data_IF_110450854268
#
_entry.id   IF_110450854268
#
_cell.length_a   1.000
_cell.length_b   1.000
_cell.length_c   1.000
_cell.angle_alpha   90.00
_cell.angle_beta   90.00
_cell.angle_gamma   90.00
#
_symmetry.space_group_name_H-M   'P 1'
#
loop_
_entity.id
_entity.type
_entity.pdbx_description
1 polymer ?
#
# COMPACT_ATOMS: atom_id res chain seq x y z
N UNK A 1 -10.24 8.28 -40.26
CA UNK A 1 -12.00 7.74 -40.11
C UNK A 1 -11.98 7.38 -38.61
N UNK A 2 -13.14 7.80 -37.33
CA UNK A 2 -13.16 7.07 -36.79
C UNK A 2 -13.64 6.33 -36.28
N UNK A 3 -14.42 5.58 -36.96
CA UNK A 3 -14.91 4.20 -37.55
C UNK A 3 -13.83 3.30 -37.55
N UNK A 4 -12.89 3.33 -38.47
CA UNK A 4 -11.70 3.03 -38.61
C UNK A 4 -11.01 2.90 -37.29
N UNK A 5 -10.84 3.24 -36.88
CA UNK A 5 -9.76 3.43 -35.69
C UNK A 5 -10.31 2.76 -34.40
N UNK A 6 -12.04 2.64 -34.28
CA UNK A 6 -12.43 2.08 -32.88
C UNK A 6 -12.59 0.52 -33.24
N UNK A 7 -12.32 0.26 -34.54
CA UNK A 7 -12.03 -1.03 -35.20
C UNK A 7 -10.27 -2.16 -34.96
N UNK A 8 -10.09 -1.13 -35.29
CA UNK A 8 -8.23 -1.33 -35.07
C UNK A 8 -8.35 -1.44 -33.51
N UNK A 9 -8.58 -0.23 -32.56
CA UNK A 9 -8.95 -0.52 -31.08
C UNK A 9 -9.58 -1.63 -30.94
N UNK A 10 -10.57 -1.92 -31.20
CA UNK A 10 -11.38 -3.28 -30.66
C UNK A 10 -10.23 -4.60 -31.13
N UNK A 11 -9.81 -4.95 -32.06
CA UNK A 11 -8.81 -5.49 -32.77
C UNK A 11 -7.69 -5.55 -31.68
N UNK A 12 -6.95 -4.41 -31.52
CA UNK A 12 -5.86 -4.72 -30.09
C UNK A 12 -6.39 -4.84 -29.26
N UNK A 13 -7.34 -4.73 -28.48
CA UNK A 13 -8.09 -4.92 -27.41
C UNK A 13 -7.88 -6.53 -27.23
N UNK A 14 -8.68 -6.84 -27.84
CA UNK A 14 -9.08 -8.90 -27.89
C UNK A 14 -7.47 -9.01 -28.12
N UNK A 15 -6.73 -8.83 -28.41
CA UNK A 15 -5.28 -9.93 -28.60
C UNK A 15 -5.02 -9.60 -27.37
N UNK A 16 -4.62 -8.07 -27.08
CA UNK A 16 -4.24 -8.05 -25.67
C UNK A 16 -4.50 -8.94 -24.40
N UNK A 17 -6.12 -8.72 -24.54
CA UNK A 17 -7.08 -9.49 -23.22
C UNK A 17 -6.61 -11.30 -23.79
N UNK A 18 -6.15 -11.79 -24.70
CA UNK A 18 -6.05 -13.02 -24.83
C UNK A 18 -4.76 -13.08 -24.84
N UNK A 19 -4.05 -12.42 -24.66
CA UNK A 19 -1.86 -12.38 -24.08
C UNK A 19 -2.32 -12.18 -22.60
N UNK A 20 -3.18 -11.64 -22.31
CA UNK A 20 -3.22 -11.46 -20.63
C UNK A 20 -3.30 -12.71 -20.22
N UNK A 21 -4.65 -12.87 -20.14
CA UNK A 21 -5.13 -14.48 -19.98
C UNK A 21 -4.68 -15.39 -19.36
N UNK A 22 -3.30 -15.32 -20.61
CA UNK A 22 -2.46 -16.27 -20.83
C UNK A 22 -1.29 -16.38 -19.81
N UNK A 23 -1.04 -14.61 -19.16
CA UNK A 23 0.04 -14.70 -18.32
C UNK A 23 -0.20 -14.80 -16.80
N UNK A 24 0.82 -15.31 -16.34
CA UNK A 24 1.10 -15.36 -15.21
C UNK A 24 0.43 -13.91 -14.31
N UNK A 25 -0.40 -14.63 -13.17
CA UNK A 25 -1.34 -13.53 -12.43
C UNK A 25 -0.54 -12.92 -11.36
N UNK A 26 -0.15 -11.39 -11.55
CA UNK A 26 0.73 -10.95 -10.62
C UNK A 26 0.12 -10.28 -9.58
N UNK A 27 -1.31 -10.03 -9.86
CA UNK A 27 -1.65 -9.26 -8.40
C UNK A 27 -3.15 -9.75 -8.39
N UNK A 28 -3.80 -9.60 -7.31
CA UNK A 28 -5.10 -10.31 -7.00
C UNK A 28 -5.67 -9.30 -6.13
N UNK A 29 -6.43 -8.97 -6.33
CA UNK A 29 -7.51 -8.15 -5.77
C UNK A 29 -8.80 -8.93 -5.00
N UNK A 30 -8.74 -8.41 -3.57
CA UNK A 30 -10.05 -9.25 -3.10
C UNK A 30 -10.68 -8.20 -2.64
N UNK A 31 -11.60 -7.99 -2.01
CA UNK A 31 -12.82 -7.71 -0.87
C UNK A 31 -12.54 -7.56 0.44
N UNK A 32 -12.37 -6.94 1.12
CA UNK A 32 -12.43 -6.88 2.47
C UNK A 32 -14.07 -6.80 3.30
N UNK A 33 -14.54 -8.00 3.46
CA UNK A 33 -16.00 -7.59 3.67
C UNK A 33 -16.12 -6.42 5.20
N UNK A 34 -16.90 -6.00 5.26
CA UNK A 34 -17.37 -4.99 6.70
C UNK A 34 -18.32 -5.64 6.97
N UNK A 35 -18.50 -5.71 8.16
CA UNK A 35 -19.27 -6.69 9.45
C UNK A 35 -20.93 -6.50 8.63
N UNK A 36 -21.82 -7.14 8.98
CA UNK A 36 -23.13 -7.14 8.62
C UNK A 36 -24.00 -6.19 9.20
N UNK A 37 -23.32 -5.73 10.56
CA UNK A 37 -23.88 -4.73 11.33
C UNK A 37 -23.56 -3.41 10.98
N UNK A 38 -22.71 -3.35 10.07
CA UNK A 38 -22.33 -2.03 9.44
C UNK A 38 -23.10 -0.66 9.35
N UNK A 39 -24.03 -0.81 8.88
CA UNK A 39 -24.89 0.37 8.98
C UNK A 39 -25.81 0.58 10.39
N UNK A 40 -26.31 -0.10 10.45
CA UNK A 40 -26.73 -0.38 12.47
C UNK A 40 -25.61 0.45 13.13
N UNK A 41 -24.33 0.44 12.97
CA UNK A 41 -23.34 0.35 13.92
C UNK A 41 -23.49 2.20 14.26
N UNK A 42 -22.74 2.41 15.82
CA UNK A 42 -22.48 4.01 16.32
C UNK A 42 -21.45 4.35 15.36
N UNK A 43 -21.36 5.26 14.96
CA UNK A 43 -20.67 6.13 14.37
C UNK A 43 -19.45 6.11 15.03
N UNK A 44 -19.18 6.10 16.22
CA UNK A 44 -17.81 6.11 16.78
C UNK A 44 -16.94 4.89 17.02
N UNK A 45 -18.27 3.57 16.86
CA UNK A 45 -17.94 2.13 17.05
C UNK A 45 -17.55 2.03 15.44
N UNK A 46 -17.85 2.22 14.60
CA UNK A 46 -17.82 2.21 13.12
C UNK A 46 -16.34 2.64 12.47
N UNK A 47 -16.12 3.87 12.94
CA UNK A 47 -14.28 4.75 12.88
C UNK A 47 -13.80 3.59 13.34
N UNK A 48 -13.87 3.04 14.47
CA UNK A 48 -12.25 2.63 14.95
C UNK A 48 -12.84 0.99 14.87
N UNK A 49 -13.48 0.32 14.05
CA UNK A 49 -13.84 -0.84 13.80
C UNK A 49 -13.41 -0.79 12.31
N UNK A 50 -13.37 0.39 11.25
CA UNK A 50 -12.57 0.75 9.99
C UNK A 50 -11.48 0.63 10.51
N UNK A 51 -10.64 1.38 11.21
CA UNK A 51 -9.59 1.58 11.22
C UNK A 51 -8.84 -0.14 12.16
N UNK A 52 -9.66 -0.71 12.89
CA UNK A 52 -8.90 -2.04 13.04
C UNK A 52 -9.22 -3.09 11.76
N UNK A 53 -9.98 -2.95 10.96
CA UNK A 53 -10.13 -4.13 9.87
C UNK A 53 -8.85 -3.57 9.10
N UNK A 54 -8.90 -1.76 8.61
CA UNK A 54 -7.73 -1.72 7.78
C UNK A 54 -6.41 -2.23 7.74
N UNK A 55 -6.15 -1.95 9.90
CA UNK A 55 -4.48 -2.47 9.87
C UNK A 55 -4.33 -3.98 10.09
N UNK A 56 -5.47 -5.01 10.18
CA UNK A 56 -5.67 -6.52 10.39
C UNK A 56 -5.71 -6.88 8.62
N UNK A 57 -6.43 -5.98 7.75
CA UNK A 57 -5.55 -6.47 6.33
C UNK A 57 -4.13 -6.25 6.35
N UNK A 58 -3.76 -4.68 6.32
CA UNK A 58 -2.33 -4.69 6.31
C UNK A 58 -1.09 -5.77 6.64
N UNK A 59 -1.43 -6.42 8.03
CA UNK A 59 -0.62 -7.52 8.33
C UNK A 59 -0.91 -8.82 7.69
N UNK A 60 -2.46 -9.08 7.33
CA UNK A 60 -2.83 -10.01 6.40
C UNK A 60 -1.58 -10.03 5.10
N UNK A 61 -1.77 -9.00 4.76
CA UNK A 61 -1.28 -8.73 3.15
C UNK A 61 0.45 -8.54 3.41
N UNK A 62 1.09 -8.14 4.98
CA UNK A 62 2.26 -8.32 4.66
C UNK A 62 2.68 -9.77 5.02
N UNK A 63 1.96 -10.51 5.66
CA UNK A 63 2.09 -12.08 6.20
C UNK A 63 2.21 -12.78 4.72
N UNK A 64 1.71 -12.19 3.47
CA UNK A 64 2.03 -13.35 2.36
C UNK A 64 3.53 -13.48 2.16
N UNK A 65 4.00 -14.27 1.17
CA UNK A 65 5.33 -14.31 1.35
C UNK A 65 5.71 -13.96 -0.11
N UNK A 66 5.22 -13.44 -0.74
CA UNK A 66 5.26 -12.34 -2.07
C UNK A 66 5.36 -10.74 -1.55
N UNK A 67 4.78 -10.45 -0.38
CA UNK A 67 4.51 -9.04 0.04
C UNK A 67 5.70 -8.73 0.95
N UNK A 68 6.32 -9.12 1.07
CA UNK A 68 7.73 -8.63 1.92
C UNK A 68 8.59 -9.14 1.44
N UNK A 69 10.33 -8.40 1.86
CA UNK A 69 11.58 -8.67 1.75
C UNK A 69 12.11 -9.00 2.97
N UNK A 70 12.81 -9.72 2.78
CA UNK A 70 13.53 -10.30 4.19
C UNK A 70 15.24 -9.74 3.87
N UNK A 71 15.27 -8.98 4.78
CA UNK A 71 16.70 -8.00 5.49
C UNK A 71 17.34 -9.25 5.42
N UNK A 72 18.54 -9.53 4.90
CA UNK A 72 19.49 -10.57 4.85
C UNK A 72 21.03 -10.36 6.01
N UNK A 73 20.68 -8.70 6.60
CA UNK A 73 21.65 -8.57 7.73
C UNK A 73 20.79 -9.01 8.94
N UNK A 74 18.98 -8.68 9.24
CA UNK A 74 19.10 -8.84 10.28
C UNK A 74 17.54 -10.23 10.55
N UNK A 75 17.51 -11.03 9.12
CA UNK A 75 16.26 -11.54 8.81
C UNK A 75 14.65 -11.13 8.68
N UNK A 76 14.81 -9.55 9.57
CA UNK A 76 13.71 -9.39 9.62
C UNK A 76 13.11 -9.51 8.19
N UNK A 77 11.38 -9.49 8.70
CA UNK A 77 10.40 -9.14 7.02
C UNK A 77 10.19 -7.83 6.94
N UNK A 78 10.20 -7.15 5.54
CA UNK A 78 10.00 -5.65 5.57
C UNK A 78 9.02 -5.75 4.29
N UNK A 79 8.19 -5.00 4.71
CA UNK A 79 7.31 -4.72 3.61
C UNK A 79 7.12 -3.10 2.94
N UNK A 80 6.52 -2.37 2.24
CA UNK A 80 6.37 -1.17 1.81
C UNK A 80 5.14 -1.46 1.04
N UNK A 81 3.91 -1.00 2.17
CA UNK A 81 2.57 -0.92 1.78
C UNK A 81 1.85 0.77 1.86
N UNK A 82 0.78 0.40 1.09
CA UNK A 82 0.07 1.78 0.79
C UNK A 82 -1.67 1.32 1.77
N UNK A 83 -2.11 2.56 2.14
CA UNK A 83 -2.79 2.41 2.79
C UNK A 83 -3.64 3.64 1.83
N UNK A 84 -4.62 3.45 0.97
CA UNK A 84 -5.20 4.58 0.48
C UNK A 84 -6.69 5.21 1.01
N UNK A 85 -6.99 5.81 1.31
CA UNK A 85 -8.42 6.40 2.22
C UNK A 85 -8.67 7.27 0.24
N UNK A 86 -10.31 7.48 0.20
CA UNK A 86 -10.88 8.47 -0.55
C UNK A 86 -10.92 9.76 0.12
N UNK A 87 -10.94 9.86 0.97
CA UNK A 87 -11.30 10.72 1.94
C UNK A 87 -9.95 11.50 2.89
N UNK A 88 -9.75 12.52 3.32
CA UNK A 88 -9.16 12.52 4.21
C UNK A 88 -9.63 12.36 5.82
N UNK A 89 -11.06 12.87 6.08
CA UNK A 89 -11.51 12.41 7.15
C UNK A 89 -11.08 10.54 8.30
N UNK A 90 -11.48 9.77 7.41
CA UNK A 90 -11.51 8.45 7.26
C UNK A 90 -9.49 8.35 7.47
N UNK A 91 -8.87 8.97 6.45
CA UNK A 91 -7.60 8.73 6.72
C UNK A 91 -6.92 9.24 8.30
N UNK A 92 -7.33 10.23 8.90
CA UNK A 92 -7.02 10.75 9.83
C UNK A 92 -7.21 9.36 11.09
N UNK A 93 -8.59 9.02 10.97
CA UNK A 93 -9.06 7.90 12.02
C UNK A 93 -8.13 7.32 12.01
N UNK A 94 -7.90 6.49 10.97
CA UNK A 94 -6.78 5.56 10.56
C UNK A 94 -5.53 5.72 11.19
N UNK A 95 -4.84 7.04 10.59
CA UNK A 95 -4.07 7.09 11.65
C UNK A 95 -3.59 7.53 13.13
N UNK A 96 -4.81 7.70 13.75
CA UNK A 96 -4.74 7.77 15.20
C UNK A 96 -4.65 6.35 15.82
N UNK A 97 -5.44 5.45 15.02
CA UNK A 97 -5.45 3.66 15.71
C UNK A 97 -4.58 3.63 15.37
N UNK A 98 -3.56 3.91 14.09
CA UNK A 98 -2.23 3.15 14.10
C UNK A 98 -1.31 3.53 15.18
N UNK A 99 -1.76 4.86 15.78
CA UNK A 99 -0.91 5.32 17.04
C UNK A 99 -1.04 5.28 18.65
N UNK A 100 -2.12 4.38 18.41
CA UNK A 100 -2.82 4.45 19.83
C UNK A 100 -2.07 3.09 20.37
N UNK A 101 -1.78 2.92 21.90
CA UNK A 101 -1.27 2.30 22.37
C UNK A 101 -1.89 0.30 22.47
N UNK A 102 -3.05 0.41 22.24
CA UNK A 102 -3.70 -1.08 21.37
C UNK A 102 -3.67 -1.17 20.19
N UNK A 103 -3.26 -0.17 19.17
CA UNK A 103 -3.40 -0.49 17.54
C UNK A 103 -2.90 -1.99 17.37
N UNK A 104 -2.12 -2.59 18.17
CA UNK A 104 -1.79 -4.09 18.31
C UNK A 104 -3.02 -5.20 18.29
N UNK A 105 -2.26 -6.04 18.72
CA UNK A 105 -3.64 -6.99 18.92
C UNK A 105 -2.53 -7.61 19.91
N UNK A 106 -2.85 -8.17 21.40
CA UNK A 106 -1.57 -8.46 21.87
C UNK A 106 -0.67 -9.47 21.98
N UNK A 107 -1.30 -10.38 20.90
CA UNK A 107 0.04 -11.38 20.49
C UNK A 107 1.04 -10.94 18.94
N UNK A 108 0.47 -9.58 18.84
CA UNK A 108 1.83 -9.13 17.90
C UNK A 108 2.31 -7.81 18.48
N UNK A 109 2.08 -7.55 19.89
CA UNK A 109 3.04 -6.09 20.49
C UNK A 109 4.52 -6.87 20.83
N UNK A 110 4.85 -6.18 20.19
CA UNK A 110 6.67 -6.52 20.14
C UNK A 110 7.28 -7.82 19.10
N UNK A 111 6.18 -8.22 18.28
CA UNK A 111 6.31 -8.86 17.08
C UNK A 111 6.28 -8.00 16.00
N UNK A 112 5.90 -6.88 15.62
CA UNK A 112 5.39 -6.05 14.57
C UNK A 112 5.78 -4.41 14.71
N UNK A 113 6.45 -3.82 14.08
CA UNK A 113 6.81 -2.87 14.05
C UNK A 113 6.40 -1.75 12.90
N UNK A 114 5.28 -0.61 13.07
CA UNK A 114 5.10 0.10 11.97
C UNK A 114 5.50 1.15 11.91
N UNK A 115 6.09 1.67 10.60
CA UNK A 115 6.29 2.75 10.22
C UNK A 115 5.66 3.93 9.67
N UNK A 116 4.99 4.52 10.03
CA UNK A 116 4.20 5.26 9.33
C UNK A 116 4.10 6.59 8.56
N UNK A 117 3.92 6.69 7.34
CA UNK A 117 4.25 8.01 6.77
C UNK A 117 2.79 8.46 6.42
N UNK A 118 2.79 9.39 7.00
CA UNK A 118 0.93 10.47 6.47
C UNK A 118 1.08 11.17 5.16
N UNK A 119 0.41 11.09 4.12
CA UNK A 119 0.41 12.20 3.15
C UNK A 119 -0.69 12.51 2.46
N UNK A 120 -1.11 13.25 2.39
CA UNK A 120 -2.57 13.95 1.63
C UNK A 120 -2.23 15.50 1.40
N UNK A 121 -3.08 15.80 0.56
CA UNK A 121 -3.24 17.24 -0.31
C UNK A 121 -3.14 18.19 0.80
N UNK A 122 -3.56 18.42 1.92
CA UNK A 122 -3.85 19.64 2.92
C UNK A 122 -2.33 20.05 3.15
N UNK A 123 -1.47 18.83 3.67
CA UNK A 123 0.37 19.46 3.70
C UNK A 123 0.49 20.58 3.30
N UNK A 124 0.53 21.64 4.10
CA UNK A 124 1.65 22.95 3.09
C UNK A 124 2.78 22.11 2.38
N UNK A 125 2.84 23.02 0.88
CA UNK A 125 3.45 22.36 0.04
C UNK A 125 4.84 22.01 0.21
N UNK A 126 5.72 23.08 0.61
CA UNK A 126 7.07 22.42 1.60
C UNK A 126 6.90 20.94 2.13
N UNK A 127 6.55 20.64 3.01
CA UNK A 127 6.35 19.48 3.57
C UNK A 127 6.01 18.09 2.82
N UNK A 128 5.16 18.54 2.03
CA UNK A 128 4.57 17.59 0.83
C UNK A 128 5.46 17.63 -0.48
N UNK A 129 6.08 18.26 -0.63
CA UNK A 129 7.55 18.16 -1.64
C UNK A 129 8.60 17.70 -0.88
N UNK A 130 9.05 17.52 0.39
CA UNK A 130 9.67 16.79 1.29
C UNK A 130 9.64 15.02 1.62
N UNK A 131 8.25 15.39 1.64
CA UNK A 131 7.29 13.63 1.82
C UNK A 131 7.63 12.73 0.12
N UNK A 132 7.12 13.78 -0.29
CA UNK A 132 7.36 13.38 -1.99
C UNK A 132 8.55 12.49 -2.38
N UNK A 133 9.67 13.54 -2.17
CA UNK A 133 11.28 13.82 -2.16
C UNK A 133 11.52 12.00 -1.68
N UNK A 134 11.35 11.75 -0.50
CA UNK A 134 11.65 10.65 0.30
C UNK A 134 10.85 9.28 0.12
N UNK A 135 9.68 9.53 -0.80
CA UNK A 135 8.80 8.21 -0.91
C UNK A 135 9.60 7.73 -2.32
N UNK A 136 9.82 8.72 -3.53
CA UNK A 136 10.15 8.79 -4.65
C UNK A 136 11.63 8.18 -4.75
N UNK A 137 12.45 8.45 -3.49
CA UNK A 137 13.89 7.90 -3.24
C UNK A 137 13.33 5.96 -2.52
N UNK A 138 12.43 6.24 -1.72
CA UNK A 138 12.28 4.89 -1.07
C UNK A 138 11.26 4.16 -1.86
N UNK A 139 10.62 4.36 -2.42
CA UNK A 139 9.93 3.43 -3.36
C UNK A 139 10.23 3.18 -4.93
N UNK A 140 11.18 3.67 -5.45
CA UNK A 140 12.24 3.43 -7.08
C UNK A 140 12.63 2.22 -6.64
N UNK A 141 12.71 0.86 -6.73
CA UNK A 141 12.71 -0.43 -6.70
C UNK A 141 12.84 -1.40 -7.76
N UNK A 142 13.46 -0.06 -8.77
CA UNK A 142 14.35 -0.28 -9.87
C UNK A 142 14.98 -1.56 -9.73
N UNK A 143 15.00 -2.55 -10.70
CA UNK A 143 16.16 -3.63 -10.53
C UNK A 143 15.43 -4.46 -8.94
N UNK A 144 15.05 -4.62 -7.97
CA UNK A 144 14.81 -5.17 -7.37
C UNK A 144 14.31 -6.41 -7.83
N UNK A 145 14.41 -7.43 -6.87
CA UNK A 145 15.00 -9.35 -7.08
C UNK A 145 14.37 -9.56 -5.98
N UNK A 146 13.51 -10.81 -6.30
CA UNK A 146 13.02 -12.01 -4.75
C UNK A 146 14.15 -11.88 -3.17
N UNK A 147 15.40 -11.90 -4.11
CA UNK A 147 16.85 -11.77 -2.98
C UNK A 147 17.41 -10.43 -2.53
N UNK A 148 17.14 -9.78 -3.67
CA UNK A 148 17.34 -8.22 -3.17
C UNK A 148 16.72 -7.12 -3.68
N UNK A 149 16.19 -6.23 -2.68
CA UNK A 149 15.54 -5.54 -2.72
C UNK A 149 16.40 -4.00 -2.51
N UNK A 150 16.29 -3.05 -3.55
CA UNK A 150 17.56 -2.12 -3.14
C UNK A 150 16.97 -0.71 -1.55
N UNK A 151 15.41 -0.73 -1.70
CA UNK A 151 14.75 -0.07 -0.45
C UNK A 151 15.70 -0.61 0.61
N UNK A 152 15.82 -1.58 1.05
CA UNK A 152 16.55 -2.32 2.50
C UNK A 152 17.91 -1.28 2.77
N UNK A 153 18.74 -1.18 1.36
CA UNK A 153 19.89 -0.25 1.51
C UNK A 153 19.94 1.21 1.96
N UNK A 154 18.47 1.94 1.81
CA UNK A 154 18.61 3.20 1.44
C UNK A 154 18.96 3.33 3.07
N UNK A 155 19.61 4.45 3.40
CA UNK A 155 20.04 4.92 5.29
C UNK A 155 18.77 4.98 6.09
N UNK A 156 17.77 5.70 5.46
CA UNK A 156 16.96 6.27 6.11
C UNK A 156 16.13 5.17 6.62
N UNK A 157 16.25 3.95 5.81
CA UNK A 157 15.33 2.84 6.07
C UNK A 157 15.91 1.64 6.79
N UNK A 158 17.35 2.11 6.85
CA UNK A 158 18.43 1.03 7.44
C UNK A 158 18.23 1.51 8.87
N UNK A 159 18.49 2.69 9.35
CA UNK A 159 18.07 3.38 10.28
C UNK A 159 17.04 3.10 11.16
N UNK A 160 15.97 3.19 10.65
CA UNK A 160 14.95 2.52 11.08
C UNK A 160 14.67 1.01 11.31
N UNK A 161 15.26 0.08 10.22
CA UNK A 161 15.34 -1.23 10.93
C UNK A 161 15.95 -1.60 12.18
N UNK A 162 17.54 -0.89 11.85
CA UNK A 162 18.41 -1.12 12.85
C UNK A 162 17.83 -0.85 14.26
N UNK A 163 17.27 0.24 14.75
CA UNK A 163 16.93 0.58 15.64
C UNK A 163 15.71 0.03 16.27
N UNK A 164 15.05 -0.94 15.86
CA UNK A 164 13.95 -1.45 16.41
C UNK A 164 13.97 -2.93 16.29
N UNK A 165 13.79 -3.69 17.35
CA UNK A 165 13.85 -4.90 17.02
C UNK A 165 13.06 -6.11 16.76
N UNK A 166 11.79 -5.74 16.37
CA UNK A 166 10.56 -6.53 15.89
C UNK A 166 11.21 -6.94 15.33
N UNK A 167 10.82 -8.66 14.41
CA UNK A 167 11.23 -9.30 13.35
C UNK A 167 10.26 -9.05 12.22
N UNK A 168 9.01 -8.07 12.69
CA UNK A 168 8.15 -7.59 10.96
C UNK A 168 8.22 -5.68 11.38
N UNK A 169 8.27 -5.15 10.12
CA UNK A 169 8.69 -4.38 10.19
C UNK A 169 7.52 -3.77 8.95
N UNK A 170 6.39 -3.04 9.16
CA UNK A 170 5.68 -2.53 8.21
C UNK A 170 6.02 -1.28 8.15
N UNK A 171 6.62 -0.77 6.55
CA UNK A 171 6.62 0.75 6.15
C UNK A 171 5.52 1.33 5.70
N UNK A 172 4.33 1.89 5.76
CA UNK A 172 2.95 1.77 5.65
C UNK A 172 3.07 3.66 5.29
N UNK A 173 2.94 3.83 3.62
CA UNK A 173 1.96 5.16 3.25
C UNK A 173 0.78 5.27 3.67
N UNK A 174 -0.10 6.31 4.34
CA UNK A 174 -1.06 6.18 4.85
C UNK A 174 -1.56 7.57 3.76
N UNK A 175 -2.37 7.29 2.67
CA UNK A 175 -2.47 8.82 1.85
C UNK A 175 -3.68 8.90 1.25
N UNK A 176 -3.96 9.78 0.76
CA UNK A 176 -5.29 10.48 -0.10
C UNK A 176 -4.90 10.47 -1.37
N UNK A 177 -5.63 10.56 -2.47
CA UNK A 177 -6.16 10.21 -4.26
C UNK A 177 -4.74 10.73 -4.44
N UNK A 178 -4.04 12.12 -3.58
CA UNK A 178 -2.97 12.20 -3.92
C UNK A 178 -1.76 11.62 -4.42
N UNK A 179 -1.20 10.30 -3.49
CA UNK A 179 -0.74 9.13 -4.26
C UNK A 179 -1.29 8.48 -5.35
N UNK A 180 -1.75 9.08 -6.06
CA UNK A 180 -1.95 8.24 -7.44
C UNK A 180 -1.29 9.09 -8.71
N UNK A 181 -0.87 10.25 -8.36
CA UNK A 181 -0.26 11.22 -9.19
C UNK A 181 0.95 10.98 -9.59
N UNK A 182 1.65 11.04 -10.89
CA UNK A 182 2.58 10.93 -11.47
C UNK A 182 3.81 10.39 -10.56
N UNK A 183 4.04 9.59 -9.81
CA UNK A 183 4.97 8.93 -9.65
C UNK A 183 5.33 7.31 -10.15
N UNK A 184 6.53 7.35 -9.84
CA UNK A 184 6.95 5.29 -10.06
C UNK A 184 7.22 4.53 -9.15
N UNK A 185 6.01 4.96 -7.85
CA UNK A 185 6.25 4.06 -6.47
C UNK A 185 6.08 2.51 -7.10
N UNK A 186 6.31 1.67 -6.12
CA UNK A 186 6.59 0.19 -6.13
C UNK A 186 6.56 -0.09 -4.96
N UNK A 187 5.30 -0.37 -4.54
CA UNK A 187 4.53 -1.10 -2.60
C UNK A 187 4.38 -2.57 -2.96
N UNK A 188 4.62 -3.03 -2.03
CA UNK A 188 4.60 -4.47 -1.72
C UNK A 188 3.18 -5.21 -2.04
N UNK A 189 2.20 -4.08 -1.37
CA UNK A 189 0.94 -4.19 -1.25
C UNK A 189 -0.16 -3.47 -0.91
N UNK A 190 -1.12 -3.35 -1.13
CA UNK A 190 -2.09 -2.08 -0.91
C UNK A 190 -3.27 -2.40 -0.20
N UNK A 191 -4.05 -1.58 0.46
CA UNK A 191 -5.02 -1.35 0.83
C UNK A 191 -5.78 -0.29 0.56
N UNK A 192 -7.31 -0.39 -0.25
CA UNK A 192 -7.37 0.86 -0.97
C UNK A 192 -8.77 0.94 -0.76
N UNK A 193 -9.77 2.32 -0.11
CA UNK A 193 -11.18 2.33 0.02
C UNK A 193 -11.47 2.79 -1.61
N UNK A 194 -11.79 1.99 -2.19
CA UNK A 194 -12.27 2.69 -3.68
C UNK A 194 -13.30 3.74 -3.99
N UNK A 195 -12.69 4.57 -5.10
CA UNK A 195 -13.27 5.73 -5.31
C UNK A 195 -13.85 5.93 -6.90
N UNK A 196 -13.14 4.91 -7.64
CA UNK A 196 -13.23 5.29 -9.67
C UNK A 196 -12.39 3.90 -9.46
N UNK A 197 -12.48 3.07 -10.81
CA UNK A 197 -12.18 2.21 -11.49
C UNK A 197 -10.94 2.85 -12.11
N UNK A 198 -10.86 4.17 -12.47
CA UNK A 198 -9.43 4.81 -13.09
C UNK A 198 -8.35 4.81 -12.11
N UNK A 199 -8.95 4.96 -10.59
CA UNK A 199 -7.88 4.96 -9.25
C UNK A 199 -7.55 3.89 -9.02
N UNK A 200 -8.59 2.75 -9.09
CA UNK A 200 -7.86 1.35 -8.67
C UNK A 200 -7.46 1.17 -9.81
N UNK A 201 -7.72 0.41 -11.13
CA UNK A 201 -6.40 0.65 -11.83
C UNK A 201 -4.68 1.08 -12.31
N UNK A 202 -5.09 2.77 -12.12
CA UNK A 202 -3.68 3.38 -11.18
C UNK A 202 -2.77 2.58 -10.14
N UNK A 203 -3.89 2.39 -9.20
CA UNK A 203 -3.13 2.06 -8.00
C UNK A 203 -2.58 0.82 -8.12
N UNK A 204 -3.45 -0.42 -8.81
CA UNK A 204 -2.82 -1.91 -8.97
C UNK A 204 -1.61 -1.70 -10.22
N UNK A 205 -1.40 -0.47 -10.84
CA UNK A 205 -0.23 -0.44 -11.70
C UNK A 205 1.03 0.21 -10.51
N UNK A 206 0.80 0.14 -9.08
CA UNK A 206 2.22 0.93 -8.45
C UNK A 206 1.91 -0.57 -7.11
N UNK A 207 1.38 -1.65 -7.10
CA UNK A 207 1.44 -2.43 -6.50
C UNK A 207 2.34 -3.72 -7.30
N UNK A 208 3.90 -3.61 -6.90
CA UNK A 208 4.46 -5.28 -7.36
C UNK A 208 4.80 -4.71 -9.12
N UNK A 209 5.34 -3.01 -8.91
CA UNK A 209 5.28 -2.42 -10.80
C UNK A 209 6.53 -3.33 -11.07
N UNK A 210 7.66 -3.15 -10.82
CA UNK A 210 8.99 -3.74 -10.85
C UNK A 210 9.47 -5.32 -10.39
N UNK A 211 8.73 -6.03 -9.92
CA UNK A 211 9.08 -7.41 -9.34
C UNK A 211 8.14 -8.42 -9.84
#
# INVERSE_FOLDING_TARGET
DGAAFREAHTRYVHKRVAKLQQAEVRRLAQIAPLPENWHSMEEAQRRKDFARLVLEQAWQLHQHPHNHSTDTASGKRVSLGLIRMANIAPLYDVALAMYAPDALPPELQGQVRIHLCVYHSQFPLLLRSAIEQQLDTLLNRRGARVDHDPALHRPALRALIDSHPEPHHLFIVLGSPVTEVGRDHDYDWAVVEPSSMRSLIQLAGRVRRHR
#
